data_IF_069209120220
#
_entry.id   IF_069209120220
#
_cell.length_a   1.000
_cell.length_b   1.000
_cell.length_c   1.000
_cell.angle_alpha   90.00
_cell.angle_beta   90.00
_cell.angle_gamma   90.00
#
_symmetry.space_group_name_H-M   'P 1'
#
loop_
_entity.id
_entity.type
_entity.pdbx_description
1 polymer ?
#
# COMPACT_ATOMS: atom_id res chain seq x y z
N UNK A 1 -6.49 -11.28 -9.99
CA UNK A 1 -5.89 -10.25 -10.88
C UNK A 1 -6.27 -10.98 -11.97
N UNK A 2 -6.08 -9.91 -13.08
CA UNK A 2 -5.98 -9.81 -14.74
C UNK A 2 -4.65 -11.15 -15.28
N UNK A 3 -3.78 -11.24 -14.03
CA UNK A 3 -2.33 -12.27 -14.35
C UNK A 3 -2.99 -13.54 -13.94
N UNK A 4 -3.74 -13.86 -13.73
CA UNK A 4 -3.96 -15.35 -12.57
C UNK A 4 -3.06 -14.90 -11.09
N UNK A 5 -2.50 -13.66 -10.44
CA UNK A 5 -1.45 -13.80 -8.89
C UNK A 5 -3.01 -13.10 -8.03
N UNK A 6 -3.87 -13.32 -7.99
CA UNK A 6 -5.08 -12.80 -6.66
C UNK A 6 -4.83 -12.71 -5.80
N UNK A 7 -3.73 -13.31 -4.76
CA UNK A 7 -3.21 -13.08 -3.36
C UNK A 7 -2.54 -12.07 -3.11
N UNK A 8 -1.54 -11.69 -4.15
CA UNK A 8 -0.55 -10.46 -4.93
C UNK A 8 -1.52 -9.19 -4.90
N UNK A 9 -2.43 -9.40 -5.96
CA UNK A 9 -3.18 -8.69 -6.13
C UNK A 9 -4.33 -7.67 -5.08
N UNK A 10 -4.56 -8.93 -4.27
CA UNK A 10 -5.55 -8.49 -2.76
C UNK A 10 -4.48 -7.99 -1.92
N UNK A 11 -3.36 -8.47 -1.85
CA UNK A 11 -2.47 -7.79 -0.85
C UNK A 11 -2.23 -6.13 -1.12
N UNK A 12 -2.01 -6.11 -2.21
CA UNK A 12 -1.50 -4.41 -3.07
C UNK A 12 -2.95 -3.81 -2.40
N UNK A 13 -3.76 -3.80 -2.84
CA UNK A 13 -4.80 -3.51 -2.38
C UNK A 13 -5.06 -2.77 -1.07
N UNK A 14 -5.41 -3.74 -0.39
CA UNK A 14 -5.23 -3.82 1.25
C UNK A 14 -4.30 -2.90 1.81
N UNK A 15 -2.70 -2.99 1.31
CA UNK A 15 -2.00 -2.17 1.38
C UNK A 15 -2.18 -0.37 1.34
N UNK A 16 -2.54 -0.29 0.20
CA UNK A 16 -2.92 0.89 -0.14
C UNK A 16 -4.07 0.99 0.64
N UNK A 17 -5.27 0.66 0.63
CA UNK A 17 -6.09 0.85 1.52
C UNK A 17 -5.69 1.33 2.95
N UNK A 18 -5.03 -0.08 3.90
CA UNK A 18 -4.39 0.28 4.99
C UNK A 18 -3.24 1.57 5.47
N UNK A 19 -2.91 2.46 3.88
CA UNK A 19 -1.82 3.30 4.09
C UNK A 19 -2.31 4.71 4.22
N UNK A 20 -3.67 4.51 3.46
CA UNK A 20 -4.62 5.75 2.96
C UNK A 20 -5.19 5.90 4.27
N UNK A 21 -5.31 4.98 4.70
CA UNK A 21 -6.47 4.72 6.65
C UNK A 21 -5.10 5.98 7.64
N UNK A 22 -4.17 4.89 7.69
CA UNK A 22 -3.22 5.33 8.52
C UNK A 22 -3.12 6.86 8.58
N UNK A 23 -2.91 7.80 7.13
CA UNK A 23 -2.61 9.26 6.62
C UNK A 23 -1.42 9.57 7.52
N UNK A 24 -0.30 8.70 7.41
CA UNK A 24 1.01 9.36 8.00
C UNK A 24 1.87 9.21 6.79
N UNK A 25 1.50 8.63 5.42
CA UNK A 25 2.44 8.32 4.44
C UNK A 25 1.89 8.88 3.22
N UNK A 26 1.16 9.49 3.35
CA UNK A 26 0.20 9.86 1.89
C UNK A 26 0.56 11.25 1.58
N UNK A 27 0.29 11.68 -0.04
CA UNK A 27 0.68 12.73 -1.00
C UNK A 27 0.05 13.99 -0.18
N UNK A 28 0.46 15.13 -1.17
CA UNK A 28 0.24 16.26 -0.72
C UNK A 28 -1.49 16.35 -1.11
N UNK A 29 -1.98 15.80 -2.21
CA UNK A 29 -2.98 15.70 -3.02
C UNK A 29 -4.07 14.45 -1.85
N UNK A 30 -3.92 13.87 -1.18
CA UNK A 30 -4.02 13.42 -0.03
C UNK A 30 -4.29 14.01 1.22
N UNK A 31 -3.83 15.02 1.23
CA UNK A 31 -3.91 15.97 2.77
C UNK A 31 -2.35 16.02 3.98
N UNK A 32 -1.27 15.08 3.41
CA UNK A 32 -0.14 14.58 3.74
C UNK A 32 1.16 15.51 3.43
N UNK A 33 2.48 14.98 3.96
CA UNK A 33 3.33 15.71 3.13
C UNK A 33 4.78 14.36 2.69
N UNK A 34 4.17 13.46 2.36
CA UNK A 34 5.04 12.02 2.01
C UNK A 34 5.56 13.09 0.55
N UNK A 35 6.40 12.00 0.15
CA UNK A 35 6.84 11.92 -1.49
C UNK A 35 5.90 10.91 -2.23
N UNK A 36 5.54 10.89 -3.51
CA UNK A 36 5.75 9.81 -4.39
C UNK A 36 6.48 8.43 -3.52
N UNK A 37 7.64 9.01 -3.70
CA UNK A 37 8.64 7.24 -3.12
C UNK A 37 7.88 6.61 -1.55
N UNK A 38 8.02 8.14 -0.69
CA UNK A 38 7.51 7.43 0.41
C UNK A 38 6.03 6.90 0.81
N UNK A 39 5.40 7.33 0.05
CA UNK A 39 4.21 6.53 0.21
C UNK A 39 4.25 5.11 -0.57
N UNK A 40 4.98 4.90 -1.60
CA UNK A 40 5.18 4.03 -2.07
C UNK A 40 5.99 2.36 -1.86
N UNK A 41 6.75 3.43 -0.87
CA UNK A 41 7.85 2.25 0.15
C UNK A 41 7.03 1.90 1.35
N UNK A 42 5.72 2.37 2.16
CA UNK A 42 4.63 2.45 2.98
C UNK A 42 4.25 1.22 2.31
N UNK A 43 3.23 1.46 0.83
CA UNK A 43 2.56 0.40 0.29
C UNK A 43 3.26 -0.84 0.08
N UNK A 44 4.46 -0.59 -0.12
CA UNK A 44 5.38 -2.42 -0.46
C UNK A 44 5.68 -3.10 1.05
N UNK A 45 5.58 -2.13 1.79
CA UNK A 45 6.11 -2.46 3.27
C UNK A 45 4.86 -3.66 3.78
N UNK A 46 3.89 -2.37 3.93
CA UNK A 46 2.30 -3.41 4.21
C UNK A 46 2.02 -4.60 3.00
N UNK A 47 2.70 -4.20 1.69
CA UNK A 47 2.08 -5.76 1.11
C UNK A 47 2.53 -6.54 1.19
N UNK A 48 4.14 -6.77 1.62
CA UNK A 48 4.84 -7.58 1.77
C UNK A 48 4.52 -8.61 3.34
N UNK A 49 4.47 -7.62 4.17
CA UNK A 49 3.66 -8.06 5.64
C UNK A 49 2.29 -8.86 5.41
N UNK A 50 1.65 -7.91 4.67
CA UNK A 50 0.30 -9.45 4.37
C UNK A 50 0.45 -10.23 3.94
N UNK A 51 0.92 -10.46 2.80
CA UNK A 51 2.02 -11.96 1.95
C UNK A 51 2.54 -12.82 3.55
N UNK A 52 3.39 -12.43 3.46
CA UNK A 52 4.22 -13.03 5.07
C UNK A 52 3.07 -13.49 6.17
N UNK A 53 2.07 -13.00 6.53
CA UNK A 53 1.19 -12.95 7.53
C UNK A 53 0.42 -14.30 7.13
N UNK A 54 -0.02 -14.46 5.59
CA UNK A 54 -1.05 -14.99 4.95
C UNK A 54 -0.79 -17.22 4.65
#
# INVERSE_FOLDING_TARGET
>A
GYLGEKDKMDAIFKAVEDVIADGRHVTYDLGGSASTSEMADAVAKRAKAIIEES
#
